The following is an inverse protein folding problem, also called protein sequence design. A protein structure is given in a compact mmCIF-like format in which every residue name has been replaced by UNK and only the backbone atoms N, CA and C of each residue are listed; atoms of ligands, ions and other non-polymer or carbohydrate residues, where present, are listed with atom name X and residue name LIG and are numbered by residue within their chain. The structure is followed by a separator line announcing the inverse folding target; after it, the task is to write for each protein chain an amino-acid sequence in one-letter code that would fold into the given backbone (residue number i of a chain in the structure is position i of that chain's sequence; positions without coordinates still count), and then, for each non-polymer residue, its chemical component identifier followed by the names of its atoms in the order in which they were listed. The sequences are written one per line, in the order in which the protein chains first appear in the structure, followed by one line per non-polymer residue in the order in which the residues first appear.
data_IF_672043972103
#
_entry.id   IF_672043972103
#
_cell.length_a   1.000
_cell.length_b   1.000
_cell.length_c   1.000
_cell.angle_alpha   90.00
_cell.angle_beta   90.00
_cell.angle_gamma   90.00
#
_symmetry.space_group_name_H-M   'P 1'
#
loop_
_entity.id
_entity.type
_entity.pdbx_description
1 polymer ?
#
# COMPACT_ATOMS: atom_id res chain seq x y z
N UNK A 1 -18.55 -17.68 9.80
CA UNK A 1 -19.12 -18.18 8.72
C UNK A 1 -20.32 -19.10 9.84
N UNK A 2 -20.47 -19.47 10.48
CA UNK A 2 -21.73 -20.56 11.06
C UNK A 2 -22.77 -18.86 11.35
N UNK A 3 -22.41 -18.14 11.99
CA UNK A 3 -23.27 -16.88 12.19
C UNK A 3 -23.41 -15.78 11.28
N UNK A 4 -23.22 -15.92 10.09
CA UNK A 4 -23.25 -15.23 8.69
C UNK A 4 -24.71 -15.28 8.24
N UNK A 5 -25.55 -14.41 7.84
CA UNK A 5 -26.34 -14.34 6.66
C UNK A 5 -26.03 -15.09 5.67
N UNK A 6 -27.20 -16.01 4.65
CA UNK A 6 -26.87 -16.43 3.64
C UNK A 6 -26.22 -15.65 2.20
N UNK A 7 -27.03 -14.17 1.95
CA UNK A 7 -26.38 -13.61 1.35
C UNK A 7 -24.57 -13.08 1.49
N UNK A 8 -24.40 -12.75 2.73
CA UNK A 8 -22.65 -12.46 3.40
C UNK A 8 -22.06 -14.03 3.07
N UNK A 9 -22.20 -15.08 3.07
CA UNK A 9 -21.73 -16.39 2.96
C UNK A 9 -21.44 -16.26 1.53
N UNK A 10 -22.25 -16.34 0.74
CA UNK A 10 -22.30 -16.32 -0.75
C UNK A 10 -20.82 -15.19 -1.45
N UNK A 11 -20.95 -13.90 -0.40
CA UNK A 11 -20.27 -12.94 -0.68
C UNK A 11 -18.98 -13.21 -0.19
N UNK A 12 -18.59 -14.31 0.57
CA UNK A 12 -17.64 -14.34 1.33
C UNK A 12 -16.95 -15.62 0.16
N UNK A 13 -17.88 -16.41 0.05
CA UNK A 13 -17.37 -17.69 -0.76
C UNK A 13 -16.95 -17.17 -2.16
N UNK A 14 -17.65 -15.76 -3.02
CA UNK A 14 -17.10 -15.04 -4.09
C UNK A 14 -15.49 -14.63 -3.42
N UNK A 15 -15.54 -13.91 -2.72
CA UNK A 15 -14.22 -12.76 -2.35
C UNK A 15 -13.20 -14.30 -2.34
N UNK A 16 -13.53 -15.44 -1.50
CA UNK A 16 -12.49 -16.47 -1.32
C UNK A 16 -12.19 -17.28 -2.64
N UNK A 17 -12.77 -17.48 -3.77
CA UNK A 17 -12.90 -18.10 -4.45
C UNK A 17 -12.04 -17.23 -5.88
N UNK A 18 -12.00 -15.66 -6.01
CA UNK A 18 -10.73 -14.93 -6.50
C UNK A 18 -9.72 -14.55 -6.13
N UNK A 19 -10.05 -14.81 -4.41
CA UNK A 19 -8.53 -15.09 -4.05
C UNK A 19 -7.48 -16.20 -4.31
N UNK A 20 -8.26 -17.44 -4.32
CA UNK A 20 -7.75 -18.36 -4.57
C UNK A 20 -7.51 -18.91 -6.33
N UNK A 21 -8.76 -18.22 -7.22
CA UNK A 21 -8.30 -18.16 -8.47
C UNK A 21 -6.84 -17.12 -8.77
N UNK A 22 -6.75 -16.10 -7.88
CA UNK A 22 -5.48 -15.33 -8.40
C UNK A 22 -4.44 -15.62 -7.60
N UNK A 23 -4.52 -16.62 -6.39
CA UNK A 23 -2.97 -17.21 -6.29
C UNK A 23 -2.72 -18.59 -6.99
N UNK A 24 -3.80 -19.31 -7.66
CA UNK A 24 -3.51 -20.12 -8.55
C UNK A 24 -2.79 -19.51 -9.76
N UNK A 25 -3.24 -18.34 -10.93
CA UNK A 25 -2.74 -18.02 -11.52
C UNK A 25 -1.03 -17.21 -11.11
N UNK A 26 -1.06 -16.93 -10.26
CA UNK A 26 0.73 -16.33 -9.40
C UNK A 26 1.42 -17.72 -9.61
N UNK A 27 1.05 -18.89 -8.69
CA UNK A 27 1.59 -19.87 -8.98
C UNK A 27 2.07 -20.31 -10.21
N UNK A 28 0.90 -20.46 -11.18
CA UNK A 28 0.84 -21.33 -12.59
C UNK A 28 2.06 -20.32 -13.34
N UNK A 29 2.00 -18.61 -13.10
CA UNK A 29 3.14 -18.22 -14.09
C UNK A 29 4.44 -18.17 -13.65
N UNK A 30 4.78 -18.16 -12.21
CA UNK A 30 5.96 -18.47 -11.49
C UNK A 30 6.57 -16.86 -11.65
N UNK A 31 7.81 -16.98 -11.30
CA UNK A 31 8.22 -15.79 -10.75
C UNK A 31 8.84 -15.08 -12.07
N UNK A 32 9.25 -15.71 -13.11
CA UNK A 32 9.32 -15.26 -14.19
C UNK A 32 8.59 -14.77 -14.80
N UNK A 33 7.68 -15.78 -15.17
CA UNK A 33 6.37 -15.14 -16.12
C UNK A 33 5.41 -14.15 -15.38
N UNK A 34 5.77 -13.88 -13.85
CA UNK A 34 5.37 -12.31 -13.47
C UNK A 34 6.32 -11.16 -13.43
N UNK A 35 7.18 -11.20 -13.51
CA UNK A 35 8.14 -10.18 -13.77
C UNK A 35 7.85 -9.90 -15.47
N UNK A 36 7.89 -10.40 -16.04
CA UNK A 36 7.34 -10.40 -17.69
C UNK A 36 6.36 -9.80 -17.98
N UNK A 37 5.14 -10.14 -16.95
CA UNK A 37 4.08 -9.57 -17.16
C UNK A 37 4.01 -8.07 -16.55
N UNK A 38 4.92 -8.03 -15.25
CA UNK A 38 4.92 -6.39 -14.97
C UNK A 38 5.45 -5.46 -15.83
N UNK A 39 6.68 -5.88 -16.56
CA UNK A 39 7.29 -4.86 -17.53
C UNK A 39 6.32 -5.06 -18.20
N UNK A 40 5.60 -5.53 -19.09
CA UNK A 40 4.69 -5.19 -20.39
C UNK A 40 3.65 -4.33 -19.62
N UNK A 41 3.30 -4.29 -18.41
CA UNK A 41 2.40 -3.60 -18.06
C UNK A 41 3.41 -1.98 -17.54
N UNK A 42 4.01 -2.07 -17.33
CA UNK A 42 5.10 -0.62 -17.00
C UNK A 42 5.24 -0.24 -17.92
N UNK A 43 5.63 -0.85 -19.36
CA UNK A 43 5.80 -0.76 -20.64
C UNK A 43 4.73 0.50 -21.46
N UNK A 44 3.36 -0.57 -20.98
CA UNK A 44 2.06 0.15 -21.71
C UNK A 44 2.03 1.22 -21.15
N UNK A 45 2.08 1.26 -19.42
CA UNK A 45 1.80 2.66 -18.53
C UNK A 45 2.84 3.84 -18.94
N UNK A 46 4.13 3.57 -19.50
CA UNK A 46 5.46 4.56 -19.55
C UNK A 46 5.00 4.88 -21.20
N UNK A 47 4.48 3.99 -21.68
CA UNK A 47 3.99 4.88 -23.37
C UNK A 47 2.90 5.50 -23.29
N UNK A 48 1.37 5.32 -22.23
CA UNK A 48 0.55 5.87 -22.28
C UNK A 48 0.69 7.60 -21.58
N UNK A 49 0.17 8.62 -22.15
CA UNK A 49 0.16 9.52 -21.86
C UNK A 49 -0.54 9.92 -21.07
N UNK A 50 -1.63 9.56 -20.06
CA UNK A 50 -2.35 8.80 -19.36
C UNK A 50 -1.97 7.95 -18.15
N UNK A 51 -0.88 7.10 -18.18
CA UNK A 51 -0.06 6.07 -17.45
C UNK A 51 -0.17 6.79 -16.38
N UNK A 52 0.27 7.80 -15.80
CA UNK A 52 0.31 8.38 -14.67
C UNK A 52 -1.20 8.40 -13.74
N UNK A 53 -2.42 8.92 -14.79
CA UNK A 53 -3.85 8.99 -14.12
C UNK A 53 -4.52 7.58 -13.69
N UNK A 54 -4.03 6.86 -15.03
CA UNK A 54 -4.07 5.56 -14.86
C UNK A 54 -3.54 4.91 -13.39
N UNK A 55 -2.93 4.93 -13.12
CA UNK A 55 -1.80 4.45 -12.21
C UNK A 55 -2.48 5.32 -10.31
N UNK A 56 -2.70 5.92 -10.27
CA UNK A 56 -3.63 7.05 -9.52
C UNK A 56 -4.58 6.42 -9.12
N UNK A 57 -5.11 6.10 -10.43
CA UNK A 57 -6.88 5.40 -9.87
C UNK A 57 -6.81 4.04 -9.78
N UNK A 58 -5.68 3.70 -9.95
CA UNK A 58 -5.80 2.02 -9.92
C UNK A 58 -5.68 1.96 -8.45
N UNK A 59 -4.33 3.08 -7.56
CA UNK A 59 -4.35 3.16 -6.29
C UNK A 59 -5.47 3.25 -5.74
N UNK A 60 -6.32 4.20 -5.91
CA UNK A 60 -7.45 4.61 -5.45
C UNK A 60 -8.56 3.19 -5.34
N UNK A 61 -8.46 2.31 -6.31
CA UNK A 61 -9.74 1.41 -6.48
C UNK A 61 -8.51 0.12 -5.20
N UNK A 62 -7.56 -0.01 -5.26
CA UNK A 62 -6.92 -1.07 -4.57
C UNK A 62 -6.88 -0.63 -2.92
N UNK A 63 -7.08 1.10 -3.06
CA UNK A 63 -7.65 1.34 -1.15
C UNK A 63 -8.09 0.69 0.20
N UNK A 64 -9.53 -0.14 -0.93
CA UNK A 64 -10.33 -0.32 -0.62
C UNK A 64 -10.46 -1.76 0.31
N UNK A 65 -10.59 -2.37 0.88
CA UNK A 65 -10.57 -3.54 1.23
C UNK A 65 -11.79 -4.70 0.88
N UNK A 66 -11.80 -5.72 0.65
CA UNK A 66 -10.95 -6.47 0.77
C UNK A 66 -9.50 -6.57 -0.50
N UNK A 67 -9.47 -5.50 -1.15
CA UNK A 67 -8.45 -5.72 -2.24
C UNK A 67 -6.86 -5.73 -2.21
N UNK A 68 -6.12 -6.28 -3.22
CA UNK A 68 -4.80 -7.20 -2.74
C UNK A 68 -4.23 -6.39 -4.21
N UNK A 69 -2.47 -6.19 -4.20
CA UNK A 69 -1.75 -5.51 -5.21
C UNK A 69 -1.91 -4.03 -4.93
N UNK A 70 -2.00 -3.43 -3.93
CA UNK A 70 -1.38 -1.87 -3.53
C UNK A 70 0.06 -2.03 -4.00
N UNK A 71 0.65 -2.97 -3.03
CA UNK A 71 2.03 -2.87 -2.50
C UNK A 71 2.68 -2.82 -4.16
N UNK A 72 2.14 -3.92 -5.14
CA UNK A 72 2.23 -4.00 -6.33
C UNK A 72 2.48 -2.86 -7.45
N UNK A 73 1.42 -2.29 -7.14
CA UNK A 73 0.99 -0.41 -8.26
C UNK A 73 2.28 0.21 -8.22
N UNK A 74 2.10 0.23 -6.32
CA UNK A 74 3.21 1.50 -5.95
C UNK A 74 4.87 1.21 -6.74
N UNK A 75 5.07 -0.37 -6.91
CA UNK A 75 6.00 -0.51 -7.55
C UNK A 75 6.23 -0.58 -8.93
N UNK A 76 5.29 -0.91 -9.44
CA UNK A 76 4.87 -0.56 -11.16
C UNK A 76 4.27 1.18 -11.25
N UNK A 77 4.27 2.07 -10.71
CA UNK A 77 5.06 3.14 -10.59
C UNK A 77 6.38 3.47 -10.24
N UNK A 78 7.30 2.73 -9.74
CA UNK A 78 8.40 2.96 -9.89
C UNK A 78 9.05 2.35 -11.07
N UNK A 79 8.63 1.63 -11.52
CA UNK A 79 9.05 0.47 -12.32
C UNK A 79 8.97 1.47 -13.73
N UNK A 80 7.62 1.90 -14.27
CA UNK A 80 7.39 2.87 -15.31
C UNK A 80 8.14 3.94 -14.91
N UNK A 81 8.01 4.37 -13.75
CA UNK A 81 8.48 6.00 -14.29
C UNK A 81 9.44 6.49 -13.48
N UNK A 82 10.11 5.65 -12.32
CA UNK A 82 10.89 5.71 -11.91
C UNK A 82 12.64 5.63 -12.05
N UNK A 83 12.97 5.05 -13.25
CA UNK A 83 14.08 5.00 -13.68
C UNK A 83 14.19 6.07 -15.11
N UNK A 84 15.24 7.73 -14.77
CA UNK A 84 15.81 8.10 -16.13
C UNK A 84 16.13 7.39 -17.26
N UNK A 85 16.36 5.96 -17.15
CA UNK A 85 16.67 5.12 -18.64
C UNK A 85 15.18 4.62 -18.97
N UNK A 86 14.13 5.25 -18.36
CA UNK A 86 12.88 4.53 -18.71
C UNK A 86 12.67 5.86 -20.50
N UNK A 87 12.15 7.00 -19.81
CA UNK A 87 12.19 8.03 -20.84
C UNK A 87 12.50 9.82 -20.16
N UNK A 88 12.99 10.52 -20.95
CA UNK A 88 13.12 11.47 -20.43
C UNK A 88 12.04 12.41 -19.75
N UNK A 89 12.32 12.98 -18.33
CA UNK A 89 11.76 13.66 -16.76
C UNK A 89 11.51 12.63 -16.13
N UNK A 90 11.53 11.36 -16.13
CA UNK A 90 11.24 10.30 -15.27
C UNK A 90 12.13 10.20 -14.36
N UNK A 91 11.76 10.12 -13.08
CA UNK A 91 12.51 10.13 -11.93
C UNK A 91 11.90 9.52 -10.78
N UNK A 92 13.06 9.23 -9.38
CA UNK A 92 12.44 8.16 -8.27
C UNK A 92 11.15 9.55 -7.50
N UNK A 93 11.69 10.27 -7.97
CA UNK A 93 10.88 11.52 -7.20
C UNK A 93 9.48 11.83 -8.02
N UNK A 94 9.27 11.65 -9.42
CA UNK A 94 7.97 11.76 -9.98
C UNK A 94 7.21 10.42 -9.61
N UNK A 95 8.07 9.51 -10.02
CA UNK A 95 7.24 8.07 -9.41
C UNK A 95 7.05 7.84 -8.14
N UNK A 96 7.54 8.59 -6.95
CA UNK A 96 6.93 8.57 -5.78
C UNK A 96 5.94 9.37 -5.85
N UNK A 97 5.76 10.93 -6.50
CA UNK A 97 4.52 11.84 -6.69
C UNK A 97 3.24 10.77 -7.21
N UNK A 98 3.21 10.32 -7.73
CA UNK A 98 2.46 9.11 -8.50
C UNK A 98 2.15 8.74 -7.29
N UNK A 99 2.78 7.64 -7.17
CA UNK A 99 2.21 6.79 -6.05
C UNK A 99 2.30 8.02 -4.43
N UNK A 100 2.31 8.74 -3.92
CA UNK A 100 1.96 9.37 -3.20
C UNK A 100 0.87 10.35 -3.39
N UNK A 101 0.74 10.40 -4.12
CA UNK A 101 -1.09 10.98 -4.73
C UNK A 101 -1.70 10.20 -4.78
N UNK A 102 -1.80 9.27 -5.38
CA UNK A 102 -2.60 7.84 -5.23
C UNK A 102 -3.26 7.14 -3.73
N UNK A 103 -1.56 7.01 -2.96
CA UNK A 103 -2.15 6.70 -1.74
C UNK A 103 -2.63 7.51 -0.63
N UNK A 104 -2.38 8.74 -1.06
CA UNK A 104 -3.95 9.87 -0.38
C UNK A 104 -4.82 10.04 -1.05
N UNK A 105 -5.29 10.08 -1.78
CA UNK A 105 -6.55 10.28 -2.52
C UNK A 105 -6.91 8.90 -2.39
N UNK A 106 -6.93 8.01 -2.48
CA UNK A 106 -7.30 6.63 -2.42
C UNK A 106 -7.30 6.03 -0.40
N UNK A 107 -6.20 6.51 0.25
CA UNK A 107 -6.62 6.57 1.41
C UNK A 107 -8.16 7.31 2.33
N UNK A 108 -8.15 8.94 1.75
CA UNK A 108 -9.16 9.68 2.15
C UNK A 108 -10.83 8.63 1.22
N UNK A 109 -10.30 8.25 0.06
CA UNK A 109 -11.97 8.08 -0.23
C UNK A 109 -12.23 6.67 0.22
N UNK A 110 -11.09 5.94 0.43
CA UNK A 110 -11.47 4.79 1.43
C UNK A 110 -12.01 5.41 2.47
N UNK A 111 -11.15 6.12 3.60
CA UNK A 111 -11.96 6.17 4.62
C UNK A 111 -13.20 6.89 4.32
N UNK A 112 -13.45 7.65 3.55
CA UNK A 112 -14.83 8.29 3.71
C UNK A 112 -15.88 7.34 3.37
N UNK A 113 -15.74 6.81 2.57
CA UNK A 113 -16.83 5.79 1.95
C UNK A 113 -16.88 4.35 3.11
N UNK A 114 -15.90 4.47 3.61
CA UNK A 114 -16.05 3.15 4.91
C UNK A 114 -16.52 3.78 6.13
N UNK A 115 -16.68 4.38 6.20
CA UNK A 115 -17.09 5.68 7.26
C UNK A 115 -18.50 5.95 7.18
N UNK A 116 -18.74 6.32 5.66
CA UNK A 116 -20.27 6.40 5.51
C UNK A 116 -20.98 5.14 5.36
N UNK A 117 -20.27 4.38 5.07
CA UNK A 117 -20.83 3.26 4.93
C UNK A 117 -21.33 2.36 6.74
N UNK A 118 -20.22 2.24 7.12
CA UNK A 118 -20.41 2.12 8.78
C UNK A 118 -21.20 2.70 9.35
N UNK A 119 -21.46 4.19 9.21
CA UNK A 119 -22.40 4.78 9.81
C UNK A 119 -23.77 4.65 9.47
N UNK A 120 -23.93 4.59 7.71
CA UNK A 120 -25.43 4.33 7.77
C UNK A 120 -26.00 2.87 7.83
N UNK A 121 -25.04 1.99 7.80
CA UNK A 121 -25.51 0.53 7.82
C UNK A 121 -24.95 -0.45 8.80
N UNK A 122 -24.04 -0.13 9.15
CA UNK A 122 -23.48 -0.36 10.74
C UNK A 122 -24.54 -0.46 11.87
N UNK A 123 -25.15 -0.11 11.60
CA UNK A 123 -26.06 -0.02 12.90
C UNK A 123 -27.63 -1.08 12.38
N UNK A 124 -27.37 -1.75 11.26
CA UNK A 124 -27.86 -2.74 11.46
C UNK A 124 -27.33 -4.32 10.64
N UNK A 125 -26.08 -3.92 10.71
CA UNK A 125 -25.36 -5.19 11.01
C UNK A 125 -25.10 -5.51 11.96
N UNK A 126 -25.76 -6.33 12.95
CA UNK A 126 -25.54 -7.06 14.42
C UNK A 126 -24.29 -7.34 15.13
N UNK A 127 -23.55 -7.62 14.18
CA UNK A 127 -21.88 -8.23 14.65
C UNK A 127 -21.06 -6.85 14.71
N UNK A 128 -21.48 -5.88 13.90
CA UNK A 128 -20.65 -4.35 13.68
C UNK A 128 -20.61 -4.05 14.94
N UNK A 129 -22.12 -3.41 15.52
CA UNK A 129 -22.67 -3.53 17.24
C UNK A 129 -21.93 -4.12 18.40
N UNK A 130 -22.05 -5.27 18.11
CA UNK A 130 -21.17 -6.31 18.80
C UNK A 130 -19.95 -6.32 19.19
N UNK A 131 -19.11 -5.71 18.45
CA UNK A 131 -17.75 -5.64 18.41
C UNK A 131 -17.60 -3.95 18.83
N UNK A 132 -18.40 -3.19 18.49
CA UNK A 132 -17.91 -1.40 19.01
C UNK A 132 -18.42 -1.63 20.34
N UNK A 133 -19.24 -2.16 20.96
CA UNK A 133 -20.22 -2.53 21.94
C UNK A 133 -18.93 -2.99 23.05
N UNK A 134 -18.23 -4.12 22.83
CA UNK A 134 -17.55 -5.07 23.35
C UNK A 134 -15.84 -4.14 23.99
N UNK A 135 -15.84 -4.27 25.49
CA UNK A 135 -14.81 -3.89 26.11
C UNK A 135 -13.68 -3.76 25.56
N UNK A 136 -12.90 -4.99 24.65
CA UNK A 136 -11.66 -4.85 24.27
C UNK A 136 -11.77 -3.27 23.05
N UNK A 137 -13.05 -3.54 22.23
CA UNK A 137 -13.27 -1.98 21.06
C UNK A 137 -12.54 -0.77 22.04
N UNK A 138 -14.06 -0.76 23.06
CA UNK A 138 -13.80 0.48 23.73
C UNK A 138 -12.56 0.90 24.44
N UNK A 139 -11.23 0.20 25.01
CA UNK A 139 -10.02 -0.02 25.43
C UNK A 139 -9.06 0.21 24.35
N UNK A 140 -9.43 -0.39 23.24
CA UNK A 140 -8.33 0.22 22.27
C UNK A 140 -9.09 1.56 21.31
N UNK A 141 -10.21 1.52 21.31
CA UNK A 141 -9.85 3.18 20.68
C UNK A 141 -9.74 4.63 22.26
N UNK A 142 -10.10 4.44 23.52
CA UNK A 142 -9.56 4.86 24.42
C UNK A 142 -8.35 5.12 24.39
N UNK A 143 -7.19 4.41 23.52
CA UNK A 143 -5.60 4.06 24.12
C UNK A 143 -5.26 5.00 22.69
N UNK A 144 -6.27 4.93 21.79
CA UNK A 144 -6.19 5.56 20.30
C UNK A 144 -6.36 7.02 20.75
N UNK A 145 -6.95 7.36 21.33
CA UNK A 145 -7.47 8.69 21.83
C UNK A 145 -6.85 9.45 22.32
N UNK A 146 -5.86 8.72 23.40
CA UNK A 146 -5.37 9.16 24.43
C UNK A 146 -3.75 9.79 23.59
N UNK A 147 -3.28 8.62 22.40
CA UNK A 147 -2.25 9.05 21.83
C UNK A 147 -2.49 10.06 20.22
N UNK A 148 -3.65 10.42 20.11
CA UNK A 148 -4.49 11.25 19.01
C UNK A 148 -3.96 11.10 17.62
N UNK A 149 -3.35 11.60 17.05
CA UNK A 149 -2.57 11.92 15.91
C UNK A 149 -1.43 11.01 15.57
N UNK A 150 -0.47 10.76 16.37
CA UNK A 150 0.65 10.02 16.87
C UNK A 150 0.80 8.85 16.54
N UNK A 151 -0.86 8.01 17.12
CA UNK A 151 -1.23 7.08 17.14
C UNK A 151 -1.58 6.33 15.29
N UNK A 152 -2.01 7.08 14.78
CA UNK A 152 -2.13 6.70 13.26
C UNK A 152 -1.02 6.78 12.40
N UNK A 153 -0.32 8.18 12.83
CA UNK A 153 1.25 7.53 12.30
C UNK A 153 1.91 6.53 12.93
N UNK A 154 1.63 6.01 13.90
CA UNK A 154 2.40 4.48 14.00
C UNK A 154 1.63 3.19 13.48
N UNK A 155 0.53 3.63 13.60
CA UNK A 155 0.15 1.99 12.94
C UNK A 155 -0.12 2.14 11.65
N UNK A 156 0.15 3.20 10.70
CA UNK A 156 0.54 3.68 9.19
C UNK A 156 2.07 3.01 9.11
N UNK A 157 2.70 3.24 9.84
CA UNK A 157 4.66 2.88 9.64
C UNK A 157 4.63 1.13 10.50
N UNK A 158 3.52 0.57 10.80
CA UNK A 158 3.84 -0.29 11.38
C UNK A 158 3.32 -1.51 10.03
N UNK A 159 3.76 -2.41 9.73
CA UNK A 159 3.45 -3.37 8.86
C UNK A 159 1.77 -4.24 8.36
N UNK A 160 1.11 -3.05 8.72
CA UNK A 160 -0.39 -3.17 9.08
C UNK A 160 -0.83 -2.93 7.38
N UNK A 161 -1.37 -4.24 6.87
CA UNK A 161 -2.28 -3.91 5.91
C UNK A 161 -3.05 -2.46 5.09
N UNK A 162 -2.01 -1.63 4.30
CA UNK A 162 -2.97 -0.53 4.19
C UNK A 162 -4.33 -0.30 3.77
N UNK A 163 -4.63 -1.63 3.18
CA UNK A 163 -6.60 -0.92 2.98
C UNK A 163 -7.02 -1.55 4.16
N UNK A 164 -6.64 -2.60 5.06
CA UNK A 164 -7.41 -2.35 6.18
C UNK A 164 -7.31 -1.48 7.45
N UNK A 165 -5.92 -0.65 7.48
CA UNK A 165 -5.59 0.65 8.03
C UNK A 165 -7.04 1.66 7.82
N UNK A 166 -7.02 1.80 6.62
CA UNK A 166 -8.31 2.60 6.14
C UNK A 166 -9.49 2.15 6.52
N UNK A 167 -9.79 1.34 6.64
CA UNK A 167 -11.27 0.37 7.52
C UNK A 167 -11.19 0.67 8.68
N UNK A 168 -9.99 0.54 9.43
CA UNK A 168 -9.71 0.84 10.62
C UNK A 168 -10.02 2.32 11.22
N UNK A 169 -9.63 2.94 10.88
CA UNK A 169 -9.52 4.13 11.27
C UNK A 169 -10.94 4.78 10.42
N UNK A 170 -11.84 4.17 9.84
CA UNK A 170 -12.91 4.52 9.27
C UNK A 170 -13.72 3.97 10.51
N UNK A 171 -13.55 2.90 10.72
CA UNK A 171 -14.53 2.31 12.26
C UNK A 171 -14.24 2.84 13.50
N UNK A 172 -13.72 3.56 14.06
CA UNK A 172 -13.55 4.46 14.93
C UNK A 172 -14.15 6.02 15.03
N UNK A 173 -14.70 6.32 15.88
CA UNK A 173 -15.15 7.52 16.45
C UNK A 173 -14.81 8.51 15.77
N UNK A 174 -15.71 9.71 14.53
CA UNK A 174 -14.86 11.30 14.21
C UNK A 174 -14.08 11.92 15.08
N UNK A 175 -14.53 11.91 16.69
CA UNK A 175 -13.78 12.88 17.46
C UNK A 175 -12.62 12.06 18.00
N UNK A 176 -12.55 10.70 17.52
CA UNK A 176 -11.46 10.39 18.22
C UNK A 176 -10.09 10.24 16.81
N UNK A 177 -10.54 10.14 15.21
CA UNK A 177 -10.01 10.42 14.12
C UNK A 177 -10.39 11.54 13.74
N UNK A 178 -10.04 12.71 13.44
CA UNK A 178 -10.51 13.76 12.50
C UNK A 178 -9.96 13.32 11.61
N UNK A 179 -10.19 14.02 10.17
CA UNK A 179 -9.96 13.71 8.86
C UNK A 179 -8.57 14.64 8.53
N UNK A 180 -8.39 15.66 9.28
CA UNK A 180 -7.49 16.63 9.23
C UNK A 180 -5.77 15.55 10.07
N UNK A 181 -6.14 15.07 10.54
CA UNK A 181 -5.20 14.16 11.53
C UNK A 181 -5.25 13.06 10.50
N UNK A 182 -5.72 12.41 9.90
CA UNK A 182 -5.57 11.38 9.12
C UNK A 182 -5.23 11.67 7.75
N UNK A 183 -5.37 12.26 7.13
CA UNK A 183 -4.48 13.30 6.00
C UNK A 183 -3.06 13.26 6.00
N UNK A 184 -2.77 14.16 7.47
CA UNK A 184 -1.52 14.35 7.81
C UNK A 184 -0.74 13.40 7.86
N UNK A 185 -1.41 12.05 9.39
CA UNK A 185 -0.68 11.23 9.30
C UNK A 185 -0.14 10.43 7.92
N UNK A 186 -1.02 10.61 7.04
CA UNK A 186 -1.08 9.72 5.44
C UNK A 186 -0.01 10.44 4.63
N UNK A 187 0.34 11.56 4.77
CA UNK A 187 1.13 12.18 3.92
C UNK A 187 1.81 12.15 4.53
N UNK A 188 2.79 12.58 6.08
CA UNK A 188 3.68 11.74 6.94
C UNK A 188 4.15 10.54 6.14
N UNK A 189 3.27 9.48 5.93
CA UNK A 189 3.92 8.09 5.63
C UNK A 189 4.42 8.04 4.39
N UNK A 190 4.06 8.96 3.50
CA UNK A 190 4.48 8.60 1.77
C UNK A 190 5.96 8.48 1.53
N UNK A 191 6.62 9.03 2.71
CA UNK A 191 8.36 8.67 2.31
C UNK A 191 8.34 7.31 2.39
N UNK A 192 7.86 6.50 2.91
CA UNK A 192 7.98 4.54 3.33
C UNK A 192 7.52 4.61 1.62
N UNK A 193 7.35 4.80 1.07
CA UNK A 193 6.75 4.68 -0.99
C UNK A 193 7.81 4.43 -1.07
N UNK A 194 8.76 5.77 -1.06
CA UNK A 194 9.84 5.47 -1.97
C UNK A 194 10.62 4.28 -2.09
N UNK A 195 10.61 3.08 -1.22
CA UNK A 195 11.60 1.89 -0.88
C UNK A 195 10.46 0.96 -1.87
N UNK A 196 9.22 1.25 -2.26
CA UNK A 196 8.85 0.11 -3.04
C UNK A 196 9.22 1.08 -4.60
N UNK A 197 8.92 2.27 -4.66
CA UNK A 197 8.88 2.48 -5.96
C UNK A 197 10.62 2.57 -6.64
N UNK A 198 11.52 2.55 -5.58
CA UNK A 198 13.06 2.57 -6.02
C UNK A 198 12.90 1.18 -6.19
N UNK A 199 12.50 -0.02 -5.50
CA UNK A 199 12.32 -1.45 -6.13
C UNK A 199 12.05 -1.42 -7.36
N UNK A 200 10.82 -0.82 -8.08
CA UNK A 200 10.71 -0.77 -9.28
C UNK A 200 11.52 -0.09 -10.22
N UNK A 201 11.94 1.06 -9.80
CA UNK A 201 13.20 1.62 -10.48
C UNK A 201 14.30 0.72 -10.79
N UNK A 202 15.22 0.09 -10.25
CA UNK A 202 16.19 -0.79 -10.06
C UNK A 202 15.57 -2.39 -11.11
N UNK A 203 14.59 -2.61 -10.91
CA UNK A 203 13.72 -3.57 -11.19
C UNK A 203 13.87 -3.46 -13.02
N UNK A 204 13.17 -1.97 -13.31
CA UNK A 204 13.73 -1.81 -14.35
C UNK A 204 14.81 -1.76 -15.18
N UNK A 205 16.11 -1.32 -14.68
CA UNK A 205 17.64 -1.25 -14.70
C UNK A 205 17.85 -2.79 -14.87
N UNK A 206 17.70 -3.48 -14.15
CA UNK A 206 18.15 -5.07 -14.13
C UNK A 206 17.32 -5.51 -15.41
N UNK A 207 16.54 -5.30 -15.85
CA UNK A 207 15.54 -6.05 -16.76
C UNK A 207 16.75 -5.56 -17.92
N UNK A 208 16.44 -4.41 -18.17
CA UNK A 208 17.31 -3.95 -19.43
C UNK A 208 18.33 -4.06 -19.62
N UNK A 209 19.50 -4.53 -18.56
CA UNK A 209 20.94 -4.78 -18.60
C UNK A 209 20.91 -6.31 -18.86
N UNK A 210 20.06 -7.04 -18.94
CA UNK A 210 19.78 -8.38 -19.30
C UNK A 210 19.50 -8.57 -20.19
N UNK A 211 18.79 -7.57 -20.83
CA UNK A 211 18.19 -7.65 -22.49
C UNK A 211 19.72 -7.40 -23.44
N UNK A 212 20.28 -5.81 -22.95
CA UNK A 212 21.58 -5.88 -23.63
C UNK A 212 22.78 -6.36 -23.99
N UNK A 213 23.07 -7.30 -22.82
CA UNK A 213 24.38 -8.60 -22.87
C UNK A 213 25.22 -7.47 -22.45
N UNK A 214 24.68 -6.55 -21.65
CA UNK A 214 26.05 -5.77 -20.92
C UNK A 214 25.97 -5.40 -19.49
N UNK A 215 27.13 -4.83 -18.93
CA UNK A 215 27.23 -4.70 -17.66
C UNK A 215 26.52 -3.37 -17.08
N UNK A 216 25.66 -3.75 -16.13
CA UNK A 216 24.76 -2.76 -16.11
C UNK A 216 25.33 -1.45 -15.63
N UNK A 217 24.89 -0.11 -17.21
CA UNK A 217 25.56 0.72 -17.11
C UNK A 217 24.53 1.96 -16.61
N UNK A 218 25.31 1.99 -15.13
CA UNK A 218 24.85 2.64 -14.48
C UNK A 218 25.23 4.45 -14.14
N UNK A 219 24.11 4.62 -15.05
CA UNK A 219 24.37 6.25 -15.02
C UNK A 219 23.54 7.25 -13.52
N UNK A 220 23.13 6.50 -12.76
CA UNK A 220 23.02 7.16 -11.71
C UNK A 220 24.31 6.96 -10.55
N UNK A 221 24.75 7.81 -10.34
CA UNK A 221 26.34 8.37 -9.24
C UNK A 221 25.76 7.08 -8.35
N UNK A 222 27.03 6.03 -8.52
CA UNK A 222 26.76 5.21 -7.65
C UNK A 222 27.17 5.41 -5.69
N UNK A 223 27.13 6.35 -5.74
CA UNK A 223 27.19 7.29 -4.28
C UNK A 223 25.36 7.10 -4.03
N UNK A 224 24.65 7.61 -4.47
CA UNK A 224 23.59 7.57 -4.66
C UNK A 224 22.67 6.10 -4.20
N UNK A 225 22.89 5.48 -5.21
CA UNK A 225 22.15 3.68 -5.28
C UNK A 225 22.88 3.01 -3.47
N UNK A 226 24.32 3.52 -3.38
CA UNK A 226 25.03 3.29 -2.62
C UNK A 226 23.99 4.03 -0.97
N UNK A 227 24.08 5.28 -0.78
CA UNK A 227 23.41 5.65 0.13
C UNK A 227 21.60 5.15 0.22
N UNK A 228 21.28 5.32 -1.01
CA UNK A 228 19.94 4.45 -0.83
C UNK A 228 19.88 3.24 -0.10
N UNK A 229 20.79 2.30 -0.58
CA UNK A 229 20.84 0.89 0.04
C UNK A 229 21.43 1.06 1.09
N UNK A 230 22.40 0.95 1.34
CA UNK A 230 22.95 1.52 2.93
C UNK A 230 21.91 2.13 3.84
N UNK A 231 20.91 3.37 3.45
CA UNK A 231 20.43 3.86 3.93
C UNK A 231 19.06 3.04 4.42
N UNK A 232 18.63 2.27 3.58
CA UNK A 232 17.38 1.63 3.42
C UNK A 232 17.85 0.21 4.43
N UNK A 233 18.91 -0.58 4.41
CA UNK A 233 19.41 -1.30 5.21
C UNK A 233 19.59 -1.08 6.50
N UNK A 234 19.95 -0.11 6.31
CA UNK A 234 19.95 0.63 8.04
C UNK A 234 18.63 0.65 8.95
N UNK A 235 18.14 1.22 7.82
CA UNK A 235 16.40 1.44 8.76
C UNK A 235 15.89 0.28 8.97
N UNK A 236 16.36 -0.71 8.13
CA UNK A 236 15.79 -2.06 8.32
C UNK A 236 16.43 -2.94 9.72
N UNK A 237 17.76 -2.38 9.81
CA UNK A 237 18.23 -3.03 10.83
C UNK A 237 18.42 -2.28 12.51
N UNK A 238 17.83 -0.97 12.37
CA UNK A 238 17.39 -0.07 13.19
C UNK A 238 16.02 -0.72 13.54
N UNK A 239 14.90 -1.22 12.92
CA UNK A 239 13.53 -1.08 13.03
C UNK A 239 13.66 -2.60 14.14
N UNK A 240 14.82 -3.89 13.08
CA UNK A 240 15.33 -4.87 13.74
C UNK A 240 15.38 -5.24 15.18
N UNK A 241 16.08 -3.86 15.07
CA UNK A 241 17.23 -3.75 16.72
C UNK A 241 16.36 -3.54 17.64
N UNK A 242 15.46 -2.34 17.02
CA UNK A 242 14.76 -1.68 18.18
C UNK A 242 13.56 -2.79 18.58
N UNK A 243 12.68 -3.52 17.03
CA UNK A 243 11.66 -4.39 18.11
C UNK A 243 11.98 -5.56 18.72
N UNK A 244 13.27 -6.00 18.23
CA UNK A 244 14.26 -7.16 19.42
C UNK A 244 14.38 -6.62 20.55
N UNK A 245 14.53 -5.40 20.74
CA UNK A 245 15.01 -4.69 22.01
C UNK A 245 13.93 -4.34 23.21
N UNK A 246 12.38 -3.85 22.48
CA UNK A 246 10.89 -4.15 23.27
C UNK A 246 10.28 -5.61 22.92
N UNK A 247 11.18 -6.60 22.45
CA UNK A 247 10.77 -7.73 22.73
C UNK A 247 11.09 -8.34 24.06
N UNK A 248 12.42 -7.98 24.44
CA UNK A 248 13.53 -8.35 25.56
C UNK A 248 12.90 -8.16 26.80
N UNK A 249 12.11 -6.60 26.65
CA UNK A 249 11.44 -5.94 27.93
C UNK A 249 10.10 -6.64 28.47
#
# INVERSE_FOLDING_TARGET
YRALSPRAKVVVGLIALVYAAFTLVIIRLGPHGLLEWLAQFSTFFAQSSLGPLILILLLILLSFPPTIGYGTVITLCGLSFGSPLAAPGNSLGYAWFIAASGCLLGSVTAFLVCRIALDTHGADWSWVRKVRQGKEWKAMEKAVERKGWKMILLIRLCPFPFVYSNLFFASLRPEVIPMPFFVLATLATTPKLFLHVFIGAQTFEAIQAGRDGGEAATHTSGWFRLFYVVGASALGAATSWYIYHETKK
#
